data_IF_178241462058
#
_entry.id   IF_178241462058
#
_cell.length_a   1.000
_cell.length_b   1.000
_cell.length_c   1.000
_cell.angle_alpha   90.00
_cell.angle_beta   90.00
_cell.angle_gamma   90.00
#
_symmetry.space_group_name_H-M   'P 1'
#
loop_
_entity.id
_entity.type
_entity.pdbx_description
1 polymer ?
#
# COMPACT_ATOMS: atom_id res chain seq x y z
N UNK A 1 -16.97 0.63 15.89
CA UNK A 1 -16.13 1.43 14.87
C UNK A 1 -15.10 0.23 14.37
N UNK A 2 -14.61 0.22 13.46
CA UNK A 2 -13.20 -0.12 12.43
C UNK A 2 -12.19 0.40 12.70
N UNK A 3 -10.99 0.18 12.14
CA UNK A 3 -9.88 0.78 11.99
C UNK A 3 -10.30 2.10 11.19
N UNK A 4 -9.58 2.95 10.64
CA UNK A 4 -9.26 3.36 9.05
C UNK A 4 -8.53 2.56 8.24
N UNK A 5 -8.77 2.06 6.76
CA UNK A 5 -7.53 1.40 6.32
C UNK A 5 -7.67 1.86 5.03
N UNK A 6 -6.74 1.02 4.10
CA UNK A 6 -5.52 1.70 3.06
C UNK A 6 -5.74 0.43 2.17
N UNK A 7 -6.12 0.22 1.34
CA UNK A 7 -5.81 -0.89 0.59
C UNK A 7 -5.21 -0.67 -1.09
N UNK A 8 -4.16 -1.07 -0.72
CA UNK A 8 -3.65 -0.48 -2.63
C UNK A 8 -3.21 -2.16 -3.43
N UNK A 9 -4.26 -2.02 -4.40
CA UNK A 9 -4.05 -3.24 -5.73
C UNK A 9 -2.69 -2.68 -6.48
N UNK A 10 -1.81 -3.52 -6.95
CA UNK A 10 -0.84 -3.33 -7.69
C UNK A 10 -0.86 -4.27 -9.01
N UNK A 11 -0.82 -4.06 -10.08
CA UNK A 11 -1.54 -5.24 -11.28
C UNK A 11 -0.17 -4.91 -11.79
N UNK A 12 0.16 -6.55 -12.45
CA UNK A 12 1.63 -6.45 -13.52
C UNK A 12 1.29 -6.01 -14.24
N UNK A 13 2.73 -5.28 -14.77
CA UNK A 13 2.83 -3.92 -16.42
C UNK A 13 4.04 -4.94 -17.29
N UNK A 14 4.88 -4.05 -17.67
CA UNK A 14 5.88 -4.56 -18.08
C UNK A 14 6.54 -5.39 -17.59
N UNK A 15 6.41 -5.47 -15.90
CA UNK A 15 7.41 -6.35 -15.33
C UNK A 15 6.31 -6.79 -14.05
N UNK A 16 6.17 -7.53 -13.26
CA UNK A 16 5.53 -8.82 -12.53
C UNK A 16 5.27 -7.74 -11.18
N UNK A 17 4.28 -7.94 -10.54
CA UNK A 17 4.24 -7.05 -9.67
C UNK A 17 5.00 -7.46 -8.30
N UNK A 18 5.01 -8.98 -8.24
CA UNK A 18 6.22 -9.45 -7.85
C UNK A 18 7.38 -9.49 -7.23
N UNK A 19 8.17 -7.92 -8.72
CA UNK A 19 9.28 -7.44 -8.32
C UNK A 19 9.24 -6.27 -7.90
N UNK A 20 7.95 -5.42 -7.96
CA UNK A 20 7.74 -4.11 -7.79
C UNK A 20 7.94 -4.02 -5.92
N UNK A 21 6.86 -5.51 -5.41
CA UNK A 21 6.84 -5.87 -4.38
C UNK A 21 8.21 -5.89 -3.73
N UNK A 22 9.05 -6.77 -4.44
CA UNK A 22 10.25 -6.96 -3.59
C UNK A 22 11.45 -5.83 -3.66
N UNK A 23 11.24 -4.73 -4.59
CA UNK A 23 12.18 -3.33 -4.70
C UNK A 23 11.24 -2.58 -3.60
N UNK A 24 10.17 -2.58 -3.56
CA UNK A 24 9.34 -1.94 -2.69
C UNK A 24 8.98 -2.11 -1.31
N UNK A 25 9.24 -3.16 -1.14
CA UNK A 25 8.41 -3.97 0.20
C UNK A 25 8.37 -3.38 1.68
N UNK A 26 10.01 -3.38 1.32
CA UNK A 26 10.91 -2.72 3.06
C UNK A 26 10.19 -1.39 3.08
N UNK A 27 9.89 -0.37 2.16
CA UNK A 27 9.33 0.97 2.42
C UNK A 27 7.82 0.96 2.68
N UNK A 28 7.30 0.03 2.65
CA UNK A 28 5.89 -0.36 3.45
C UNK A 28 6.27 -0.53 4.62
N UNK A 29 6.91 -1.52 4.84
CA UNK A 29 7.05 -2.41 6.32
C UNK A 29 7.71 -1.22 7.00
N UNK A 30 8.62 -0.01 6.90
CA UNK A 30 9.53 0.71 7.69
C UNK A 30 8.43 2.04 7.73
N UNK A 31 7.00 2.16 6.96
CA UNK A 31 6.55 3.03 7.50
C UNK A 31 5.20 2.48 8.29
N UNK A 32 5.10 1.47 7.87
CA UNK A 32 4.14 0.68 8.91
C UNK A 32 4.45 0.83 10.03
N UNK A 33 5.28 0.53 10.30
CA UNK A 33 6.13 0.32 12.38
C UNK A 33 6.42 1.99 12.34
N UNK A 34 6.45 2.74 11.62
CA UNK A 34 6.89 4.45 11.78
C UNK A 34 5.66 4.80 12.47
N UNK A 35 4.71 4.34 11.39
CA UNK A 35 3.49 5.06 11.45
C UNK A 35 2.54 4.27 12.77
N UNK A 36 3.13 3.33 13.50
CA UNK A 36 2.46 2.33 14.58
C UNK A 36 1.59 1.41 14.12
N UNK A 37 1.15 0.90 12.58
CA UNK A 37 -0.16 0.61 12.17
C UNK A 37 -0.56 -0.52 13.49
N UNK A 38 -1.99 -0.76 12.93
CA UNK A 38 -2.60 -2.24 14.08
C UNK A 38 -2.15 -3.12 13.08
N UNK A 39 -2.56 -2.96 12.22
CA UNK A 39 -2.05 -4.54 11.42
C UNK A 39 -1.87 -4.25 9.61
N UNK A 40 -1.18 -4.94 9.23
CA UNK A 40 -0.67 -5.58 7.78
C UNK A 40 -0.54 -6.31 6.63
N UNK A 41 -0.76 -6.65 5.99
CA UNK A 41 -0.42 -7.71 4.83
C UNK A 41 -0.58 -7.64 3.59
N UNK A 42 0.48 -8.88 3.26
CA UNK A 42 0.13 -8.52 1.44
C UNK A 42 -0.58 -9.94 1.17
N UNK A 43 -1.25 -9.98 -0.18
CA UNK A 43 -1.92 -10.97 -0.77
C UNK A 43 -1.44 -10.75 -2.29
N UNK A 44 -1.25 -12.27 -2.17
CA UNK A 44 -1.17 -12.23 -4.22
C UNK A 44 -2.00 -13.08 -4.81
N UNK A 45 -2.16 -12.64 -6.34
CA UNK A 45 -3.32 -12.89 -6.52
C UNK A 45 -2.75 -12.66 -8.13
N UNK A 46 -3.68 -13.70 -9.30
CA UNK A 46 -3.40 -14.46 -10.70
C UNK A 46 -2.43 -12.78 -10.88
N UNK A 47 -2.83 -11.32 -10.68
CA UNK A 47 -2.70 -10.19 -11.81
C UNK A 47 -2.22 -9.23 -11.01
N UNK A 48 -1.73 -9.58 -9.48
CA UNK A 48 -0.78 -8.65 -9.00
C UNK A 48 -0.82 -9.38 -7.44
N UNK A 49 -0.82 -7.78 -6.69
CA UNK A 49 -0.68 -7.81 -5.15
C UNK A 49 -1.19 -7.07 -4.64
N UNK A 50 -1.89 -7.10 -3.61
CA UNK A 50 -2.81 -6.17 -2.64
C UNK A 50 -2.06 -6.05 -1.26
N UNK A 51 -2.20 -4.71 -1.21
CA UNK A 51 -1.19 -4.80 0.36
C UNK A 51 -2.15 -3.81 1.17
N UNK A 52 -2.89 -4.29 2.40
CA UNK A 52 -3.52 -3.93 2.95
C UNK A 52 -3.07 -3.08 4.64
N UNK A 53 -3.65 -2.35 5.27
CA UNK A 53 -2.99 -1.59 6.06
C UNK A 53 -4.15 -0.73 6.99
N UNK A 54 -3.95 -1.34 8.10
CA UNK A 54 -5.42 -0.96 9.11
C UNK A 54 -4.60 0.53 9.93
N UNK A 55 -4.97 1.87 10.42
CA UNK A 55 -4.43 2.72 11.53
C UNK A 55 -5.30 3.01 12.89
N UNK A 56 -4.97 3.27 13.51
CA UNK A 56 -5.67 4.20 14.75
C UNK A 56 -6.82 5.08 14.42
N UNK A 57 -6.02 6.32 13.46
CA UNK A 57 -6.64 6.95 12.76
C UNK A 57 -6.71 7.49 11.45
N UNK A 58 -7.71 8.37 10.95
CA UNK A 58 -7.68 8.60 9.60
C UNK A 58 -6.53 9.52 9.44
N UNK A 59 -5.75 10.42 10.24
CA UNK A 59 -5.00 11.08 10.09
C UNK A 59 -3.57 10.65 9.67
N UNK A 60 -3.10 9.19 10.41
CA UNK A 60 -2.18 8.85 10.33
C UNK A 60 -1.93 7.68 9.21
N UNK A 61 -3.39 7.27 8.87
CA UNK A 61 -3.40 6.55 7.30
C UNK A 61 -2.87 7.70 5.86
N UNK A 62 -3.89 8.76 6.49
CA UNK A 62 -3.16 9.93 5.38
C UNK A 62 -1.78 10.71 5.52
N UNK A 63 -0.77 10.57 6.66
CA UNK A 63 -0.09 10.84 6.71
C UNK A 63 0.80 9.56 6.01
N UNK A 64 0.55 8.01 6.19
CA UNK A 64 1.27 7.16 5.71
C UNK A 64 1.75 7.11 4.01
N UNK A 65 0.17 7.60 3.79
CA UNK A 65 -0.20 7.67 2.20
C UNK A 65 1.15 8.78 1.94
N UNK A 66 0.96 10.12 2.58
CA UNK A 66 1.83 11.05 1.95
C UNK A 66 3.45 11.00 2.27
N UNK A 67 3.89 10.07 2.41
CA UNK A 67 5.40 9.50 3.46
C UNK A 67 6.31 9.95 1.53
N UNK A 68 7.33 10.07 1.54
CA UNK A 68 8.62 10.26 0.24
C UNK A 68 8.23 8.80 -0.20
N UNK A 69 8.68 7.96 0.83
CA UNK A 69 8.97 6.86 0.48
C UNK A 69 7.85 5.83 -0.08
N UNK A 70 6.63 5.98 0.12
CA UNK A 70 5.25 5.41 0.01
C UNK A 70 5.11 6.38 -1.42
N UNK A 71 4.95 7.41 -2.03
CA UNK A 71 5.14 8.21 -2.91
C UNK A 71 5.69 7.57 -4.01
N UNK A 72 7.03 7.52 -3.99
CA UNK A 72 7.91 6.93 -4.75
C UNK A 72 7.62 5.48 -5.29
N UNK A 73 7.58 4.38 -4.40
CA UNK A 73 6.59 3.50 -4.59
C UNK A 73 5.69 3.47 -5.40
N UNK A 74 4.67 4.21 -5.07
CA UNK A 74 3.61 4.31 -5.97
C UNK A 74 3.84 4.84 -7.86
N UNK A 75 5.20 5.57 -7.55
CA UNK A 75 4.66 6.34 -8.76
C UNK A 75 6.34 5.40 -9.43
N UNK A 76 6.31 3.71 -9.06
CA UNK A 76 7.32 2.84 -9.61
C UNK A 76 6.31 1.87 -10.27
N UNK A 77 5.21 1.59 -9.61
CA UNK A 77 4.47 0.31 -10.56
C UNK A 77 4.69 0.22 -12.02
N UNK A 78 4.35 -1.29 -12.06
CA UNK A 78 4.74 -1.81 -13.36
C UNK A 78 3.57 -1.05 -14.22
N UNK A 79 2.42 -0.77 -14.07
CA UNK A 79 1.06 0.00 -14.61
C UNK A 79 0.68 0.61 -14.10
N UNK A 80 1.14 1.99 -14.38
CA UNK A 80 0.65 3.25 -13.75
C UNK A 80 -0.48 4.31 -13.93
N UNK A 81 -0.88 3.56 -15.14
CA UNK A 81 -2.13 4.16 -15.71
C UNK A 81 -3.63 2.98 -15.61
N UNK A 82 -3.23 1.85 -15.56
CA UNK A 82 -4.29 1.07 -15.32
C UNK A 82 -4.09 0.06 -14.04
N UNK A 83 -3.02 0.09 -13.47
CA UNK A 83 -2.23 -1.20 -12.78
C UNK A 83 -2.19 -0.67 -11.20
N UNK A 84 -2.87 0.63 -10.65
CA UNK A 84 -2.94 1.39 -9.63
C UNK A 84 -4.50 1.19 -9.02
N UNK A 85 -4.56 0.66 -7.89
CA UNK A 85 -5.89 1.16 -7.13
C UNK A 85 -5.72 1.54 -5.73
N UNK A 86 -6.19 2.71 -5.30
CA UNK A 86 -5.76 2.84 -3.66
C UNK A 86 -7.21 3.14 -3.53
N UNK A 87 -7.74 2.19 -2.35
CA UNK A 87 -9.40 2.52 -1.58
C UNK A 87 -8.71 2.89 -0.13
N UNK A 88 -8.96 4.07 0.16
CA UNK A 88 -9.27 4.17 1.87
C UNK A 88 -10.75 3.93 2.11
N UNK A 89 -10.60 3.55 3.54
CA UNK A 89 -12.14 3.21 3.83
C UNK A 89 -12.12 3.21 5.61
N UNK A 90 -12.92 2.73 5.95
CA UNK A 90 -13.16 2.67 7.61
C UNK A 90 -13.30 4.03 8.08
N UNK A 91 -13.16 3.76 9.72
CA UNK A 91 -12.75 5.12 10.20
C UNK A 91 -13.95 5.38 11.06
N UNK A 92 -15.13 5.28 11.19
CA UNK A 92 -16.15 5.77 11.84
C UNK A 92 -17.42 4.89 12.49
#
# INVERSE_FOLDING_TARGET
>A
MSDPWLLIEVLDGEVPASEWRRAHGEAFLNAAIAERAVRWSWRVHRRGVVFEIAFRTERIRDEFRSRSSIKEALAAVPDPHYGLTIVPGGGD
#
